data_IF_105952904934
#
_entry.id   IF_105952904934
#
_cell.length_a   1.000
_cell.length_b   1.000
_cell.length_c   1.000
_cell.angle_alpha   90.00
_cell.angle_beta   90.00
_cell.angle_gamma   90.00
#
_symmetry.space_group_name_H-M   'P 1'
#
loop_
_entity.id
_entity.type
_entity.pdbx_description
1 polymer ?
#
# COMPACT_ATOMS: atom_id res chain seq x y z
N UNK A 1 9.43 -24.83 -12.06
CA UNK A 1 8.65 -23.30 -11.49
C UNK A 1 7.64 -23.53 -12.24
N UNK A 2 6.57 -23.08 -12.07
CA UNK A 2 5.61 -23.20 -13.37
C UNK A 2 5.16 -21.22 -12.74
N UNK A 3 5.70 -20.57 -13.62
CA UNK A 3 5.36 -19.30 -13.43
C UNK A 3 3.80 -18.57 -13.24
N UNK A 4 3.39 -18.77 -12.16
CA UNK A 4 1.94 -18.29 -11.92
C UNK A 4 1.89 -16.98 -12.63
N UNK A 5 1.16 -16.96 -13.91
CA UNK A 5 0.90 -15.90 -14.46
C UNK A 5 -0.48 -15.09 -13.88
N UNK A 6 0.59 -13.97 -12.44
CA UNK A 6 -0.39 -13.20 -12.02
C UNK A 6 -0.89 -11.91 -13.44
N UNK A 7 -1.97 -12.04 -13.32
CA UNK A 7 -2.91 -11.06 -14.08
C UNK A 7 -3.24 -9.53 -13.22
N UNK A 8 -2.48 -8.19 -13.32
CA UNK A 8 -2.73 -7.06 -12.88
C UNK A 8 -4.07 -6.39 -13.71
N UNK A 9 -4.10 -4.98 -13.10
CA UNK A 9 -4.77 -4.06 -13.46
C UNK A 9 -4.42 -2.99 -14.96
N UNK A 10 -3.13 -3.49 -14.80
CA UNK A 10 -2.09 -2.66 -15.60
C UNK A 10 -1.95 -3.81 -17.05
N UNK A 11 -2.26 -5.19 -16.77
CA UNK A 11 -1.61 -5.88 -17.84
C UNK A 11 -0.94 -6.67 -17.38
N UNK A 12 -0.20 -7.49 -18.40
CA UNK A 12 0.87 -8.37 -18.05
C UNK A 12 2.08 -7.16 -17.21
N UNK A 13 2.67 -8.18 -16.41
CA UNK A 13 3.75 -7.56 -15.72
C UNK A 13 5.15 -8.03 -16.10
N UNK A 14 5.47 -7.19 -16.84
CA UNK A 14 6.82 -7.08 -17.65
C UNK A 14 8.07 -7.80 -16.41
N UNK A 15 7.68 -6.54 -14.70
CA UNK A 15 8.76 -7.32 -13.66
C UNK A 15 7.92 -7.09 -12.62
N UNK A 16 8.77 -8.50 -11.75
CA UNK A 16 7.93 -8.77 -10.13
C UNK A 16 9.08 -8.78 -9.54
N UNK A 17 8.84 -8.33 -8.18
CA UNK A 17 9.94 -8.26 -7.30
C UNK A 17 8.95 -8.87 -5.81
N UNK A 18 9.36 -9.73 -4.89
CA UNK A 18 8.82 -9.96 -3.48
C UNK A 18 9.29 -9.20 -2.96
N UNK A 19 8.89 -8.38 -2.31
CA UNK A 19 9.13 -7.16 -0.96
C UNK A 19 9.32 -7.87 0.32
N UNK A 20 8.71 -8.57 0.62
CA UNK A 20 7.87 -9.43 1.64
C UNK A 20 7.16 -10.40 1.50
N UNK A 21 6.97 -11.27 2.49
CA UNK A 21 5.92 -12.66 1.95
C UNK A 21 4.93 -12.03 2.09
N UNK A 22 4.05 -12.36 0.73
CA UNK A 22 2.17 -11.69 0.44
C UNK A 22 2.62 -10.52 -0.35
N UNK A 23 3.53 -9.79 -0.62
CA UNK A 23 3.95 -8.40 -1.11
C UNK A 23 4.76 -8.39 -2.19
N UNK A 24 4.57 -8.38 -3.06
CA UNK A 24 4.87 -8.04 -4.54
C UNK A 24 4.86 -6.29 -5.50
N UNK A 25 6.38 -5.85 -5.46
CA UNK A 25 5.99 -5.01 -6.42
C UNK A 25 5.86 -5.70 -8.10
N UNK A 26 5.18 -4.86 -8.52
CA UNK A 26 4.67 -5.26 -9.36
C UNK A 26 5.03 -3.80 -11.00
N UNK A 27 5.12 -4.32 -12.16
CA UNK A 27 5.50 -3.38 -13.10
C UNK A 27 5.29 -3.83 -14.77
N UNK A 28 4.44 -2.42 -15.39
CA UNK A 28 4.36 -2.95 -16.52
C UNK A 28 4.97 -1.80 -17.75
N UNK A 29 4.57 -1.49 -18.85
CA UNK A 29 4.97 -0.70 -19.97
C UNK A 29 5.02 0.52 -19.58
N UNK A 30 3.48 0.92 -18.82
CA UNK A 30 3.17 2.58 -18.45
C UNK A 30 2.42 2.29 -17.12
N UNK A 31 2.58 1.01 -15.82
CA UNK A 31 2.06 1.33 -14.81
C UNK A 31 2.59 0.34 -13.74
N UNK A 32 2.32 0.41 -12.77
CA UNK A 32 2.63 -0.81 -11.76
C UNK A 32 2.33 -0.24 -9.86
N UNK A 33 3.07 -0.76 -9.36
CA UNK A 33 2.86 -0.60 -8.11
C UNK A 33 2.92 -2.77 -6.92
N UNK A 34 1.86 -2.36 -6.35
CA UNK A 34 1.73 -3.45 -5.14
C UNK A 34 0.89 -4.41 -5.64
N UNK A 35 0.91 -5.49 -5.72
CA UNK A 35 0.08 -6.84 -5.84
C UNK A 35 0.07 -7.06 -4.05
N UNK A 36 -1.08 -7.17 -2.86
CA UNK A 36 -0.88 -7.85 -2.16
C UNK A 36 -1.54 -9.16 -2.16
N UNK A 37 -0.83 -9.75 -0.96
CA UNK A 37 -1.80 -11.12 -0.47
C UNK A 37 -2.89 -11.21 -0.02
N UNK A 38 -4.07 -11.97 0.38
CA UNK A 38 -5.51 -11.56 1.10
C UNK A 38 -5.10 -11.26 2.02
N UNK A 39 -4.38 -12.13 2.84
CA UNK A 39 -3.96 -11.38 4.15
C UNK A 39 -3.06 -10.21 4.39
N UNK A 40 -2.02 -9.91 3.48
CA UNK A 40 -1.51 -8.81 3.65
C UNK A 40 -2.95 -7.40 3.49
N UNK A 41 -3.38 -7.87 2.36
CA UNK A 41 -4.69 -7.17 2.18
C UNK A 41 -5.70 -6.36 3.05
N UNK A 42 -5.83 -7.79 4.48
CA UNK A 42 -6.84 -7.58 5.47
C UNK A 42 -6.09 -6.86 6.77
N UNK A 43 -4.56 -6.82 6.59
CA UNK A 43 -4.18 -6.03 7.46
C UNK A 43 -3.96 -4.49 7.08
N UNK A 44 -4.93 -3.99 6.15
CA UNK A 44 -4.75 -2.66 5.92
C UNK A 44 -5.62 -2.14 6.74
N UNK A 45 -6.12 -0.72 7.09
CA UNK A 45 -7.37 -0.66 8.08
C UNK A 45 -8.66 -0.46 6.79
N UNK A 46 -9.28 -0.46 6.95
CA UNK A 46 -11.07 -0.51 6.09
C UNK A 46 -11.04 0.78 5.36
N UNK A 47 -10.69 2.06 5.98
CA UNK A 47 -10.94 2.94 5.32
C UNK A 47 -9.79 3.31 4.42
N UNK A 48 -8.28 2.75 4.18
CA UNK A 48 -7.52 2.82 3.34
C UNK A 48 -8.14 1.63 2.41
N UNK A 49 -8.58 0.02 3.16
CA UNK A 49 -8.95 -0.63 1.72
C UNK A 49 -10.14 0.09 1.09
N UNK A 50 -10.49 0.76 1.64
CA UNK A 50 -12.07 1.69 1.21
C UNK A 50 -11.11 2.51 -0.57
N UNK A 51 -9.97 2.93 -0.55
CA UNK A 51 -9.09 3.82 -1.27
C UNK A 51 -9.22 2.92 -2.63
N UNK A 52 -8.76 1.93 -2.41
CA UNK A 52 -8.38 1.11 -3.91
C UNK A 52 -9.12 0.75 -4.44
N UNK A 53 -8.99 0.90 -5.83
CA UNK A 53 -10.05 1.03 -7.32
C UNK A 53 -10.61 -0.52 -7.18
N UNK A 54 -8.62 -1.46 -7.13
CA UNK A 54 -8.50 -2.77 -7.12
C UNK A 54 -8.60 -3.49 -5.59
N UNK A 55 -9.25 -4.61 -5.14
CA UNK A 55 -8.68 -5.34 -3.81
C UNK A 55 -7.58 -5.82 -4.40
N UNK A 56 -6.71 -5.82 -3.36
CA UNK A 56 -5.39 -6.63 -3.49
C UNK A 56 -4.20 -5.66 -4.18
N UNK A 57 -4.66 -5.01 -5.15
CA UNK A 57 -3.76 -3.89 -6.00
C UNK A 57 -3.49 -2.60 -5.31
N UNK A 58 -2.38 -1.89 -4.88
CA UNK A 58 -1.93 -0.45 -4.62
C UNK A 58 -1.37 0.01 -5.96
N UNK A 59 -2.08 1.03 -6.63
CA UNK A 59 -0.94 1.86 -7.46
C UNK A 59 -0.12 2.78 -7.24
N UNK A 60 0.87 2.85 -7.77
CA UNK A 60 2.51 3.19 -7.84
C UNK A 60 2.29 4.70 -7.67
N UNK A 61 1.68 5.60 -7.34
CA UNK A 61 0.98 6.80 -7.57
C UNK A 61 0.46 6.95 -6.84
N UNK A 62 -1.19 6.47 -6.29
CA UNK A 62 -1.39 6.78 -5.39
C UNK A 62 -1.18 5.85 -4.07
N UNK A 63 -2.05 4.58 -4.03
CA UNK A 63 -2.28 3.57 -3.41
C UNK A 63 -0.93 2.72 -2.62
N UNK A 64 0.08 2.75 -3.38
CA UNK A 64 1.23 2.11 -2.83
C UNK A 64 2.12 2.74 -1.82
N UNK A 65 2.12 3.92 -1.97
CA UNK A 65 2.71 4.71 -0.48
C UNK A 65 2.38 4.20 0.75
N UNK A 66 1.17 4.19 0.78
CA UNK A 66 0.19 4.25 2.13
C UNK A 66 0.34 2.83 2.38
N UNK A 67 0.03 1.71 1.71
CA UNK A 67 0.61 0.39 1.67
C UNK A 67 2.04 -0.11 2.38
N UNK A 68 3.28 0.41 1.42
CA UNK A 68 4.29 0.63 1.78
C UNK A 68 4.70 0.82 3.39
N UNK A 69 4.12 1.76 3.89
CA UNK A 69 3.94 2.64 5.19
C UNK A 69 3.32 1.54 6.45
N UNK A 70 2.10 1.25 6.28
CA UNK A 70 1.26 0.54 6.96
C UNK A 70 1.81 -0.83 7.06
N UNK A 71 2.47 -1.27 5.96
CA UNK A 71 3.08 -2.77 6.29
C UNK A 71 4.40 -2.70 6.52
N UNK A 72 5.00 -1.49 6.89
CA UNK A 72 6.00 -1.40 7.51
C UNK A 72 7.38 -1.54 6.48
N UNK A 73 6.89 -1.45 5.25
CA UNK A 73 7.98 -1.72 3.91
C UNK A 73 8.65 -0.20 3.04
N UNK A 74 8.18 0.70 4.30
CA UNK A 74 8.25 1.81 3.58
C UNK A 74 9.97 2.36 4.68
N UNK A 75 11.36 3.24 3.49
CA UNK A 75 12.21 3.90 4.64
C UNK A 75 11.29 4.55 5.69
N UNK A 76 12.64 5.40 6.34
CA UNK A 76 12.42 5.95 7.18
C UNK A 76 11.83 7.76 6.65
N UNK A 77 11.96 8.37 4.94
CA UNK A 77 11.76 9.15 4.97
C UNK A 77 10.25 9.21 4.32
N UNK A 78 9.45 7.51 3.56
CA UNK A 78 8.31 7.72 3.62
C UNK A 78 7.67 7.66 4.57
N UNK A 79 8.16 6.78 5.87
CA UNK A 79 7.56 6.98 7.16
C UNK A 79 7.03 8.13 7.90
N UNK A 80 8.53 9.39 7.65
CA UNK A 80 7.89 10.55 8.23
C UNK A 80 7.20 11.36 7.24
N UNK A 81 7.18 11.27 5.94
CA UNK A 81 5.93 11.61 5.16
C UNK A 81 4.58 11.08 5.18
N UNK A 82 4.34 9.62 5.53
CA UNK A 82 3.09 9.40 5.93
C UNK A 82 2.50 10.09 7.18
N UNK A 83 3.51 9.81 8.10
CA UNK A 83 3.19 10.96 9.42
C UNK A 83 2.84 12.42 9.60
N UNK A 84 3.53 13.13 8.48
CA UNK A 84 3.39 14.18 8.14
C UNK A 84 1.55 14.56 7.87
N UNK A 85 1.54 13.43 6.50
CA UNK A 85 -0.06 13.34 5.86
C UNK A 85 -0.86 12.85 6.94
N UNK A 86 -0.67 11.91 8.13
CA UNK A 86 -1.72 11.66 9.01
C UNK A 86 -2.03 12.85 9.74
N UNK A 87 -1.06 13.59 10.26
CA UNK A 87 -1.08 14.84 11.14
C UNK A 87 -1.76 15.94 10.04
N UNK A 88 -1.87 15.83 9.00
CA UNK A 88 -2.60 16.64 8.49
C UNK A 88 -4.21 16.35 8.36
N UNK A 89 -4.63 14.90 7.87
CA UNK A 89 -5.06 14.34 8.36
C UNK A 89 -6.29 14.70 9.80
N UNK A 90 -5.64 14.52 10.95
CA UNK A 90 -6.12 14.44 12.45
C UNK A 90 -6.33 16.28 12.51
N UNK A 91 -5.81 17.16 11.60
CA UNK A 91 -5.57 18.81 12.03
C UNK A 91 -6.89 19.17 10.87
N UNK A 92 -7.25 18.45 9.42
CA UNK A 92 -8.05 19.46 8.95
C UNK A 92 -9.44 18.08 8.37
N UNK A 93 -9.52 17.13 8.96
CA UNK A 93 -10.57 16.05 8.89
C UNK A 93 -10.62 15.14 10.43
N UNK A 94 -11.24 16.07 11.34
CA UNK A 94 -11.61 15.71 12.66
C UNK A 94 -12.90 14.74 13.02
N UNK A 95 -13.61 14.50 11.54
CA UNK A 95 -14.48 13.56 11.40
C UNK A 95 -13.89 11.84 11.20
N UNK A 96 -12.59 11.47 11.39
CA UNK A 96 -12.51 10.01 11.05
C UNK A 96 -11.65 10.11 12.08
N UNK A 97 -11.99 9.52 13.68
CA UNK A 97 -10.89 9.15 14.53
C UNK A 97 -10.09 7.53 14.77
N UNK A 98 -10.59 6.79 13.79
CA UNK A 98 -10.22 5.87 13.23
C UNK A 98 -8.91 5.66 12.82
N UNK A 99 -8.35 6.94 12.25
CA UNK A 99 -6.98 6.62 10.93
C UNK A 99 -6.08 7.31 11.82
N UNK A 100 -5.68 7.00 13.36
CA UNK A 100 -4.88 7.03 14.46
C UNK A 100 -3.98 6.30 14.11
N UNK A 101 -2.99 6.38 13.25
CA UNK A 101 -1.93 5.34 13.44
C UNK A 101 -1.52 5.45 14.97
N UNK A 102 -1.86 4.32 15.91
CA UNK A 102 -1.25 3.87 17.31
C UNK A 102 0.07 4.61 17.42
N UNK A 103 0.82 5.77 17.72
CA UNK A 103 1.99 6.03 17.96
C UNK A 103 2.83 5.18 18.67
N UNK A 104 3.21 4.28 18.17
CA UNK A 104 4.44 3.63 19.17
C UNK A 104 5.81 4.75 19.65
N UNK A 105 5.82 4.71 20.76
CA UNK A 105 6.90 5.44 21.26
C UNK A 105 6.38 4.65 23.07
N UNK A 106 7.92 4.60 23.68
CA UNK A 106 9.22 4.81 22.89
C UNK A 106 10.10 4.65 22.33
#
# INVERSE_FOLDING_TARGET
>A
MTATTMHTPWGWPQDTLELAEGVWRVSTAGHGGLKLSRERWEELPDVVRATFLTPTFAEEDCEEPIARTLLGLGDERERELALRVAGYFDRYSPALPHLRIAGGGP
#
